data_IF_235821294081
#
_entry.id   IF_235821294081
#
_cell.length_a   1.000
_cell.length_b   1.000
_cell.length_c   1.000
_cell.angle_alpha   90.00
_cell.angle_beta   90.00
_cell.angle_gamma   90.00
#
_symmetry.space_group_name_H-M   'P 1'
#
loop_
_entity.id
_entity.type
_entity.pdbx_description
1 polymer ?
#
# COMPACT_ATOMS: atom_id res chain seq x y z
N UNK A 1 2.80 20.01 1.08
CA UNK A 1 3.86 19.76 -0.12
C UNK A 1 3.31 20.65 -1.04
N UNK A 2 4.00 20.86 -2.21
CA UNK A 2 3.69 21.94 -3.39
C UNK A 2 4.45 21.22 -4.83
N UNK A 3 5.37 20.50 -5.13
CA UNK A 3 5.94 19.91 -6.18
C UNK A 3 6.44 18.32 -5.36
N UNK A 4 5.27 16.91 -6.72
CA UNK A 4 5.71 15.61 -5.94
C UNK A 4 6.22 14.95 -6.91
N UNK A 5 6.94 14.16 -6.57
CA UNK A 5 7.25 13.18 -7.11
C UNK A 5 6.83 11.59 -6.56
N UNK A 6 6.30 10.76 -7.62
CA UNK A 6 5.83 9.33 -7.58
C UNK A 6 6.59 8.25 -8.33
N UNK A 7 7.27 7.60 -7.88
CA UNK A 7 7.75 6.87 -7.97
C UNK A 7 7.36 5.29 -7.46
N UNK A 8 7.51 4.26 -9.05
CA UNK A 8 6.51 3.55 -9.43
C UNK A 8 5.00 3.78 -9.52
N UNK A 9 4.76 4.47 -10.22
CA UNK A 9 3.11 5.23 -10.55
C UNK A 9 2.83 4.71 -10.92
N UNK A 10 3.54 3.34 -11.95
CA UNK A 10 2.67 2.58 -12.85
C UNK A 10 1.68 1.31 -11.68
N UNK A 11 2.27 1.34 -10.15
CA UNK A 11 2.22 0.42 -9.59
C UNK A 11 0.47 0.39 -9.13
N UNK A 12 0.25 -0.86 -7.89
CA UNK A 12 -1.65 -0.49 -7.96
C UNK A 12 -1.88 0.54 -7.37
N UNK A 13 -1.24 1.06 -6.14
CA UNK A 13 -1.27 2.19 -5.53
C UNK A 13 -0.92 3.50 -6.39
N UNK A 14 0.18 3.17 -7.42
CA UNK A 14 0.55 4.71 -7.90
C UNK A 14 -0.27 4.93 -8.91
N UNK A 15 -0.53 4.10 -9.48
CA UNK A 15 -1.57 4.35 -10.77
C UNK A 15 -3.21 4.77 -9.92
N UNK A 16 -3.54 5.14 -9.03
CA UNK A 16 -4.51 5.48 -8.55
C UNK A 16 -3.98 6.90 -7.33
N UNK A 17 -3.11 6.73 -6.59
CA UNK A 17 -2.44 7.99 -6.26
C UNK A 17 -2.10 9.28 -6.85
N UNK A 18 -1.25 8.93 -8.04
CA UNK A 18 -1.36 9.84 -9.24
C UNK A 18 -1.99 11.53 -9.56
N UNK A 19 -3.36 10.19 -9.87
CA UNK A 19 -4.57 11.09 -10.55
C UNK A 19 -5.46 11.71 -9.08
N UNK A 20 -5.30 11.11 -7.89
CA UNK A 20 -5.89 11.70 -6.65
C UNK A 20 -4.76 12.84 -6.30
N UNK A 21 -3.14 12.87 -5.97
CA UNK A 21 -2.77 13.99 -5.86
C UNK A 21 -2.71 15.58 -6.76
N UNK A 22 -2.45 14.79 -8.30
CA UNK A 22 -3.23 15.66 -9.22
C UNK A 22 -4.30 16.47 -9.35
N UNK A 23 -5.38 15.72 -8.64
CA UNK A 23 -6.37 16.74 -8.64
C UNK A 23 -6.58 17.74 -6.86
N UNK A 24 -5.31 17.35 -6.03
CA UNK A 24 -5.56 18.21 -5.06
C UNK A 24 -4.01 19.21 -5.45
N UNK A 25 -3.16 19.18 -5.74
CA UNK A 25 -2.13 19.63 -5.95
C UNK A 25 -1.81 20.43 -7.50
N UNK A 26 -2.52 19.97 -8.24
CA UNK A 26 -2.26 20.41 -9.81
C UNK A 26 -1.83 19.59 -10.67
N UNK A 27 -2.18 19.24 -11.71
CA UNK A 27 -1.65 18.31 -12.55
C UNK A 27 0.37 18.39 -12.99
N UNK A 28 0.26 19.72 -13.08
CA UNK A 28 1.30 20.10 -13.77
C UNK A 28 2.73 19.88 -12.02
N UNK A 29 2.27 19.99 -11.27
CA UNK A 29 3.18 19.76 -9.55
C UNK A 29 3.25 17.99 -9.39
N UNK A 30 2.64 17.30 -9.74
CA UNK A 30 2.98 15.92 -9.76
C UNK A 30 3.17 15.05 -10.74
N UNK A 31 4.77 14.83 -10.42
CA UNK A 31 5.52 14.10 -11.54
C UNK A 31 5.41 12.51 -11.56
N UNK A 32 5.09 12.05 -12.16
CA UNK A 32 4.68 10.62 -12.09
C UNK A 32 6.20 9.70 -12.42
N UNK A 33 6.58 8.55 -12.37
CA UNK A 33 7.61 7.84 -12.21
C UNK A 33 7.27 6.35 -12.76
N UNK A 34 8.24 6.00 -13.29
CA UNK A 34 7.96 4.26 -13.38
C UNK A 34 9.13 3.98 -14.55
N UNK A 35 9.53 2.65 -14.41
CA UNK A 35 10.59 2.10 -15.36
C UNK A 35 9.85 1.23 -16.39
N UNK A 36 8.33 1.30 -16.55
CA UNK A 36 7.82 1.38 -18.18
C UNK A 36 6.59 2.64 -18.21
N UNK A 37 6.57 2.78 -19.04
CA UNK A 37 5.68 3.87 -19.60
C UNK A 37 4.40 3.78 -19.75
N UNK A 38 3.83 4.57 -18.80
CA UNK A 38 2.53 4.80 -18.95
C UNK A 38 1.44 5.87 -19.13
N UNK A 39 1.15 5.47 -20.25
CA UNK A 39 0.32 6.37 -21.37
C UNK A 39 -0.54 7.27 -20.75
N UNK A 40 -1.25 6.30 -19.96
CA UNK A 40 -2.75 7.34 -18.95
C UNK A 40 -2.20 8.05 -17.78
N UNK A 41 -1.27 7.63 -17.74
CA UNK A 41 -0.41 8.55 -16.22
C UNK A 41 0.10 9.80 -17.55
N UNK A 42 1.20 9.98 -18.61
CA UNK A 42 1.75 10.70 -19.48
C UNK A 42 1.03 11.98 -19.88
N UNK A 43 -0.66 11.20 -20.68
CA UNK A 43 -1.37 12.40 -21.16
C UNK A 43 -1.63 12.76 -20.36
N UNK A 44 -2.34 12.62 -18.83
CA UNK A 44 -2.74 12.89 -17.62
C UNK A 44 -1.71 14.06 -16.80
N UNK A 45 -0.50 14.33 -17.47
CA UNK A 45 0.12 15.09 -16.68
C UNK A 45 2.08 15.16 -16.52
N UNK A 46 2.78 15.18 -15.80
CA UNK A 46 4.59 15.13 -16.25
C UNK A 46 4.45 13.68 -15.79
N UNK A 47 5.24 12.65 -16.86
CA UNK A 47 6.06 11.50 -16.21
C UNK A 47 7.30 11.64 -17.09
N UNK A 48 8.09 10.29 -16.54
CA UNK A 48 9.47 10.35 -16.61
C UNK A 48 9.81 8.29 -16.64
N UNK A 49 10.52 8.30 -17.38
CA UNK A 49 10.85 6.65 -17.02
C UNK A 49 12.19 7.14 -16.13
N UNK A 50 12.14 5.96 -15.09
CA UNK A 50 12.97 6.05 -14.32
C UNK A 50 12.96 4.53 -13.46
N UNK A 51 14.16 4.37 -13.61
CA UNK A 51 14.71 3.38 -12.94
C UNK A 51 15.34 3.75 -11.27
N UNK A 52 14.32 3.23 -10.08
CA UNK A 52 14.13 3.75 -8.75
C UNK A 52 15.99 3.15 -8.30
N UNK A 53 16.67 2.65 -8.88
CA UNK A 53 18.44 2.08 -8.71
C UNK A 53 18.98 2.77 -9.19
N UNK A 54 19.23 3.96 -10.15
CA UNK A 54 19.25 5.03 -11.15
C UNK A 54 19.41 5.96 -9.87
N UNK A 55 20.60 6.33 -8.94
CA UNK A 55 20.30 7.56 -8.10
C UNK A 55 21.05 8.95 -8.43
N UNK A 56 21.69 8.73 -9.79
CA UNK A 56 21.94 9.80 -10.58
C UNK A 56 20.61 10.41 -10.85
N UNK A 57 20.23 9.72 -11.93
CA UNK A 57 19.26 10.27 -12.77
C UNK A 57 17.69 10.58 -11.81
N UNK A 58 17.34 9.83 -10.73
CA UNK A 58 16.56 10.41 -9.68
C UNK A 58 17.00 11.47 -9.16
N UNK A 59 18.17 11.88 -9.06
CA UNK A 59 18.61 13.03 -7.85
C UNK A 59 18.32 14.03 -9.39
N UNK A 60 18.91 14.10 -10.48
CA UNK A 60 18.25 15.03 -11.33
C UNK A 60 17.16 14.99 -11.53
N UNK A 61 16.35 14.30 -11.91
CA UNK A 61 14.56 14.42 -11.55
C UNK A 61 13.83 15.43 -10.75
N UNK A 62 14.64 15.16 -9.26
CA UNK A 62 14.25 15.99 -8.18
C UNK A 62 14.55 17.48 -8.28
N UNK A 63 15.86 17.82 -8.92
CA UNK A 63 16.28 19.38 -9.19
C UNK A 63 15.39 19.44 -10.11
N UNK A 64 15.64 18.57 -11.80
CA UNK A 64 14.54 19.27 -12.66
C UNK A 64 13.41 19.99 -12.28
N UNK A 65 11.83 19.09 -11.03
CA UNK A 65 10.95 19.62 -11.10
C UNK A 65 10.76 20.30 -9.93
N UNK A 66 12.57 20.58 -9.13
CA UNK A 66 12.09 21.00 -7.73
C UNK A 66 11.25 20.41 -7.28
N UNK A 67 11.23 19.14 -6.49
CA UNK A 67 10.61 18.09 -5.60
C UNK A 67 11.00 18.93 -4.58
N UNK A 68 9.92 18.80 -3.25
CA UNK A 68 9.69 18.41 -2.07
C UNK A 68 9.07 17.48 -1.24
N UNK A 69 8.28 16.45 -2.05
CA UNK A 69 7.98 15.45 -1.34
C UNK A 69 8.18 14.62 -2.53
N UNK A 70 8.73 12.96 -1.75
CA UNK A 70 8.94 11.93 -2.47
C UNK A 70 7.78 11.07 -2.47
N UNK A 71 7.42 10.17 -2.74
CA UNK A 71 6.50 9.11 -2.44
C UNK A 71 7.28 7.99 -2.94
N UNK A 72 8.01 7.11 -2.75
CA UNK A 72 8.46 5.80 -3.11
C UNK A 72 7.64 4.62 -2.77
N UNK A 73 7.09 4.06 -4.03
CA UNK A 73 6.01 3.19 -3.76
C UNK A 73 6.82 1.71 -4.59
N UNK A 74 7.90 2.00 -4.82
CA UNK A 74 8.88 0.86 -5.43
C UNK A 74 8.59 -0.30 -4.47
N UNK A 75 8.17 -1.68 -4.92
CA UNK A 75 7.94 -2.93 -3.59
C UNK A 75 7.93 -3.76 -5.39
N UNK A 76 8.82 -4.97 -4.84
CA UNK A 76 8.07 -6.32 -4.84
C UNK A 76 7.51 -6.77 -4.08
N UNK A 77 6.56 -7.72 -3.95
CA UNK A 77 5.69 -7.62 -3.08
C UNK A 77 5.86 -9.39 -2.63
N UNK A 78 5.27 -9.59 -1.67
CA UNK A 78 5.39 -10.54 -0.35
C UNK A 78 5.39 -12.05 -1.61
N UNK A 79 4.28 -12.53 -2.15
CA UNK A 79 5.12 -14.13 -2.73
C UNK A 79 5.71 -14.13 -4.06
N UNK A 80 5.88 -12.88 -4.76
CA UNK A 80 6.22 -12.33 -5.86
C UNK A 80 7.92 -12.13 -5.44
N UNK A 81 8.49 -11.90 -3.96
CA UNK A 81 9.38 -11.69 -3.53
C UNK A 81 10.26 -13.26 -3.12
N UNK A 82 9.12 -13.77 -2.23
CA UNK A 82 9.76 -15.41 -2.25
C UNK A 82 10.79 -15.79 -3.66
N UNK A 83 9.94 -15.68 -4.74
CA UNK A 83 10.73 -16.39 -5.52
C UNK A 83 12.17 -15.83 -6.06
N UNK A 84 12.12 -14.76 -5.83
CA UNK A 84 13.61 -13.99 -6.00
C UNK A 84 14.24 -13.16 -4.83
N UNK A 85 14.36 -13.50 -3.52
CA UNK A 85 14.67 -13.00 -2.51
C UNK A 85 15.82 -11.82 -2.92
N UNK A 86 16.53 -12.22 -3.27
CA UNK A 86 17.88 -11.26 -3.27
C UNK A 86 17.70 -9.83 -4.62
N UNK A 87 16.70 -10.09 -4.92
CA UNK A 87 15.95 -9.30 -6.22
C UNK A 87 15.56 -8.46 -5.26
N UNK A 88 14.40 -8.76 -4.87
CA UNK A 88 13.34 -8.26 -3.60
C UNK A 88 14.04 -7.27 -3.03
N UNK A 89 14.94 -7.82 -2.03
CA UNK A 89 15.91 -7.30 -1.31
C UNK A 89 16.66 -5.68 -1.94
N UNK A 90 17.24 -6.40 -3.08
CA UNK A 90 17.66 -5.05 -3.92
C UNK A 90 17.14 -4.17 -4.21
N UNK A 91 16.06 -4.54 -4.97
CA UNK A 91 14.87 -3.38 -5.14
C UNK A 91 14.25 -2.78 -4.49
N UNK A 92 13.82 -3.36 -3.29
CA UNK A 92 13.24 -2.72 -1.87
C UNK A 92 14.24 -1.90 -0.93
N UNK A 93 14.87 -2.47 -0.96
CA UNK A 93 15.95 -1.57 0.00
C UNK A 93 16.86 -0.07 -0.97
N UNK A 94 16.99 -0.71 -2.26
CA UNK A 94 18.00 -0.08 -2.89
C UNK A 94 17.56 1.50 -3.52
N UNK A 95 16.17 1.30 -3.84
CA UNK A 95 14.76 2.51 -4.31
C UNK A 95 14.80 3.34 -3.03
N UNK A 96 14.35 2.53 -1.40
CA UNK A 96 14.52 3.52 -0.52
C UNK A 96 15.84 4.24 -0.13
N UNK A 97 16.49 3.33 0.08
CA UNK A 97 18.28 4.18 0.39
C UNK A 97 18.11 5.58 -0.66
N UNK A 98 17.59 4.88 -1.72
CA UNK A 98 18.15 6.65 -2.65
C UNK A 98 17.20 7.43 -2.52
N UNK A 99 15.77 7.20 -2.02
CA UNK A 99 14.52 8.28 -2.19
C UNK A 99 15.37 8.95 -0.82
N UNK A 100 15.77 8.13 0.16
CA UNK A 100 16.22 8.85 1.55
C UNK A 100 17.10 9.45 1.24
N UNK A 101 18.23 9.29 1.05
CA UNK A 101 20.05 9.81 0.42
C UNK A 101 19.30 10.98 0.04
N UNK A 102 18.49 11.00 -1.33
CA UNK A 102 18.28 11.92 -2.53
C UNK A 102 17.28 13.23 -1.99
N UNK A 103 16.40 12.84 -0.44
CA UNK A 103 15.65 13.54 0.18
C UNK A 103 16.60 14.60 1.17
N UNK A 104 17.54 13.71 1.88
CA UNK A 104 18.82 14.27 2.89
C UNK A 104 19.34 15.80 1.90
N UNK A 105 19.64 14.85 0.70
CA UNK A 105 20.37 16.14 0.45
C UNK A 105 19.61 17.40 -0.50
N UNK A 106 18.18 17.35 -1.10
CA UNK A 106 17.75 18.21 -1.82
C UNK A 106 16.93 18.75 -0.59
N UNK A 107 16.52 18.12 0.77
CA UNK A 107 15.62 18.69 1.38
C UNK A 107 14.22 18.20 1.04
N UNK A 108 14.06 16.95 1.21
CA UNK A 108 12.27 16.60 0.48
C UNK A 108 11.95 16.11 1.59
N UNK A 109 10.53 15.90 1.70
CA UNK A 109 10.18 15.02 2.45
C UNK A 109 9.77 13.38 1.77
N UNK A 110 9.90 12.20 2.42
CA UNK A 110 9.64 11.47 2.00
C UNK A 110 8.20 10.27 2.51
N UNK A 111 7.34 10.02 1.89
CA UNK A 111 6.25 8.95 1.92
C UNK A 111 6.93 7.57 1.24
N UNK A 112 6.96 6.79 2.32
CA UNK A 112 7.22 4.98 1.37
C UNK A 112 6.39 4.25 2.90
N UNK A 113 5.37 3.34 2.19
CA UNK A 113 4.58 2.55 2.54
C UNK A 113 4.92 1.43 3.23
N UNK A 114 4.97 1.33 4.62
CA UNK A 114 4.83 -0.25 4.87
C UNK A 114 4.12 -1.19 4.86
N UNK A 115 3.44 -1.86 5.89
CA UNK A 115 2.51 -3.15 5.21
C UNK A 115 2.05 -3.87 6.98
N UNK A 116 1.24 -4.59 6.64
CA UNK A 116 0.97 -5.45 7.71
C UNK A 116 1.92 -6.81 7.72
N UNK A 117 2.55 -6.89 6.37
CA UNK A 117 3.39 -7.91 6.57
C UNK A 117 4.84 -7.41 7.11
N UNK A 118 5.02 -6.56 7.82
CA UNK A 118 6.08 -6.09 8.40
C UNK A 118 6.12 -7.05 9.72
N UNK A 119 5.08 -7.37 10.11
CA UNK A 119 4.10 -8.35 11.10
C UNK A 119 4.94 -9.77 11.30
N UNK A 120 5.28 -10.47 12.08
CA UNK A 120 5.81 -11.55 12.03
C UNK A 120 5.90 -12.32 13.64
N UNK A 121 6.11 -13.23 13.88
CA UNK A 121 6.61 -14.18 15.35
C UNK A 121 5.28 -14.14 16.14
N UNK A 122 5.81 -13.93 17.44
CA UNK A 122 5.04 -14.04 18.36
C UNK A 122 4.31 -12.48 19.01
N UNK A 123 3.50 -12.11 18.72
CA UNK A 123 2.40 -11.07 19.07
C UNK A 123 0.50 -11.05 18.97
N UNK A 124 0.61 -9.56 19.85
CA UNK A 124 -0.77 -10.34 19.82
C UNK A 124 -1.67 -9.93 18.66
N UNK A 125 -2.56 -11.15 17.94
CA UNK A 125 -2.69 -10.39 16.80
C UNK A 125 -4.15 -9.46 16.07
N UNK A 126 -5.10 -9.70 17.52
CA UNK A 126 -6.49 -8.94 17.55
C UNK A 126 -5.72 -7.70 17.92
N UNK A 127 -6.20 -6.50 17.37
CA UNK A 127 -5.85 -5.05 17.86
C UNK A 127 -4.26 -5.36 18.22
N UNK A 128 -3.63 -5.43 17.02
CA UNK A 128 -2.31 -5.40 17.39
C UNK A 128 -1.59 -4.03 17.77
N UNK A 129 -0.78 -4.02 18.48
CA UNK A 129 -0.30 -2.43 18.92
C UNK A 129 0.56 -2.08 18.03
N UNK A 130 0.63 -0.83 17.95
CA UNK A 130 1.22 0.54 17.54
C UNK A 130 3.10 -0.24 17.41
N UNK A 131 3.22 -0.70 18.71
CA UNK A 131 4.30 -0.72 19.36
C UNK A 131 4.74 -2.33 19.49
N UNK A 132 5.09 -3.33 19.04
CA UNK A 132 5.06 -4.66 18.68
C UNK A 132 6.34 -5.05 18.46
N UNK A 133 6.24 -6.44 18.57
CA UNK A 133 7.82 -7.24 18.25
C UNK A 133 7.39 -7.53 16.20
N UNK A 134 8.24 -7.15 16.05
CA UNK A 134 8.16 -7.55 14.05
C UNK A 134 9.38 -8.54 13.87
N UNK A 135 8.85 -9.81 13.77
CA UNK A 135 9.68 -11.24 13.21
C UNK A 135 9.06 -11.43 12.20
N UNK A 136 9.21 -11.02 10.46
CA UNK A 136 8.31 -11.05 9.77
C UNK A 136 9.07 -12.81 9.36
N UNK A 137 8.42 -13.32 8.31
CA UNK A 137 8.89 -14.78 8.31
C UNK A 137 9.22 -14.41 6.42
N UNK A 138 8.56 -13.40 5.47
CA UNK A 138 9.04 -13.38 4.38
C UNK A 138 10.03 -12.27 3.95
N UNK A 139 10.86 -12.38 3.04
CA UNK A 139 12.03 -11.69 2.35
C UNK A 139 10.73 -9.82 2.35
N UNK A 140 10.33 -9.83 1.88
CA UNK A 140 8.72 -8.62 1.85
C UNK A 140 8.98 -8.13 3.52
N UNK A 141 8.66 -9.02 4.45
CA UNK A 141 8.73 -8.47 5.43
C UNK A 141 9.59 -7.17 5.63
N UNK A 142 11.08 -8.45 5.87
CA UNK A 142 12.44 -8.25 6.36
C UNK A 142 12.49 -6.88 5.78
N UNK A 143 11.96 -6.75 4.25
CA UNK A 143 12.31 -5.10 3.98
C UNK A 143 11.86 -4.20 4.26
N UNK A 144 10.43 -4.10 4.69
CA UNK A 144 9.37 -3.29 5.56
C UNK A 144 9.65 -2.97 6.66
N UNK A 145 10.01 -4.12 7.68
CA UNK A 145 10.83 -3.83 9.05
C UNK A 145 12.24 -2.86 8.56
N UNK A 146 12.83 -3.33 7.86
CA UNK A 146 14.08 -2.56 7.70
C UNK A 146 13.97 -1.19 7.26
N UNK A 147 13.09 -0.93 6.90
CA UNK A 147 12.64 0.36 5.68
C UNK A 147 12.50 1.25 6.91
N UNK A 148 11.43 0.56 8.13
CA UNK A 148 10.72 1.67 9.24
C UNK A 148 12.01 2.08 9.77
N UNK A 149 12.94 1.28 10.47
CA UNK A 149 13.94 1.08 10.52
C UNK A 149 15.16 2.63 9.91
N UNK A 150 15.05 2.19 9.09
CA UNK A 150 15.79 2.81 8.27
C UNK A 150 15.55 4.49 8.36
N UNK A 151 14.36 4.48 8.04
CA UNK A 151 13.79 5.74 8.22
C UNK A 151 13.53 6.36 8.94
N UNK A 152 13.47 5.81 10.53
CA UNK A 152 13.29 6.48 11.68
C UNK A 152 14.89 7.18 11.61
N UNK A 153 15.66 6.52 11.13
CA UNK A 153 18.05 6.75 11.24
C UNK A 153 17.31 8.24 10.57
N UNK A 154 17.16 7.93 9.74
CA UNK A 154 17.28 9.28 8.48
C UNK A 154 16.62 10.61 9.18
N UNK A 155 15.30 10.12 9.92
CA UNK A 155 15.03 11.18 10.37
C UNK A 155 15.56 11.80 11.88
N UNK A 156 15.91 11.13 12.92
CA UNK A 156 16.63 11.29 14.04
C UNK A 156 17.80 11.65 13.75
N UNK A 157 18.90 11.49 12.69
CA UNK A 157 19.93 11.76 12.66
C UNK A 157 20.17 12.39 11.48
N UNK A 158 19.36 12.52 10.54
CA UNK A 158 19.96 13.86 9.95
C UNK A 158 18.32 15.05 9.38
N UNK A 159 17.84 14.83 10.10
CA UNK A 159 16.45 15.57 10.30
C UNK A 159 15.58 15.36 8.60
N UNK A 160 15.81 14.57 7.77
CA UNK A 160 14.69 14.26 7.02
C UNK A 160 13.22 13.55 7.66
N UNK A 161 12.59 14.13 6.47
CA UNK A 161 10.58 14.22 7.24
C UNK A 161 10.82 13.09 6.41
N UNK A 162 10.60 12.02 7.28
CA UNK A 162 10.17 10.77 6.46
C UNK A 162 8.75 10.27 7.73
N UNK A 163 7.48 9.65 6.83
CA UNK A 163 6.88 9.20 6.77
C UNK A 163 6.21 8.01 6.61
N UNK A 164 5.51 7.16 7.16
CA UNK A 164 4.78 6.08 6.75
C UNK A 164 3.75 5.04 7.35
N UNK A 165 2.90 4.30 6.81
CA UNK A 165 1.38 4.22 7.36
C UNK A 165 1.97 2.13 7.19
N UNK A 166 1.77 1.65 7.82
CA UNK A 166 0.99 0.05 7.59
C UNK A 166 0.24 0.28 7.14
N UNK A 167 -0.17 -0.16 5.84
CA UNK A 167 -1.10 -0.82 4.53
C UNK A 167 -1.85 -2.15 5.44
N UNK A 168 -2.97 -2.24 5.38
CA UNK A 168 -3.80 -3.54 5.49
C UNK A 168 -3.61 -3.67 4.32
N UNK A 169 -4.33 -5.41 3.51
CA UNK A 169 -4.23 -5.14 2.65
C UNK A 169 -5.52 -4.63 1.51
N UNK A 170 -4.79 -3.80 0.37
CA UNK A 170 -5.32 -2.87 -0.23
C UNK A 170 -6.46 -3.56 -1.00
N UNK A 171 -7.47 -3.38 -1.08
CA UNK A 171 -8.82 -3.93 -2.07
C UNK A 171 -9.12 -2.48 -3.15
N UNK A 172 -9.11 -2.70 -4.51
CA UNK A 172 -9.06 -1.47 -5.71
C UNK A 172 -9.50 -2.27 -6.62
N UNK A 173 -10.72 -1.20 -7.37
CA UNK A 173 -11.10 -1.42 -8.54
C UNK A 173 -10.79 -1.09 -9.69
N UNK A 174 -9.65 -0.62 -9.72
CA UNK A 174 -8.74 -0.07 -10.88
C UNK A 174 -7.83 -0.89 -11.71
N UNK A 175 -7.12 -1.37 -10.45
CA UNK A 175 -5.53 -2.33 -11.14
C UNK A 175 -6.36 -3.38 -10.76
N UNK A 176 -5.71 -4.49 -11.41
CA UNK A 176 -6.19 -5.37 -11.27
C UNK A 176 -4.64 -6.48 -10.45
N UNK A 177 -5.07 -7.11 -9.38
CA UNK A 177 -3.93 -7.37 -8.25
C UNK A 177 -2.84 -8.17 -9.00
N UNK A 178 -1.52 -7.69 -8.55
CA UNK A 178 -0.23 -8.37 -8.69
C UNK A 178 0.32 -9.77 -7.96
N UNK A 179 -0.53 -10.15 -7.37
CA UNK A 179 0.07 -12.11 -6.95
C UNK A 179 0.19 -11.20 -5.54
N UNK A 180 -0.35 -10.66 -4.90
CA UNK A 180 -0.51 -10.09 -3.43
C UNK A 180 -1.07 -11.92 -2.70
N UNK A 181 -1.16 -11.79 -1.48
CA UNK A 181 -1.80 -12.99 -0.39
C UNK A 181 -3.53 -12.37 -0.05
N UNK A 182 -3.50 -10.92 -0.67
CA UNK A 182 -5.34 -10.67 0.02
C UNK A 182 -6.27 -10.45 -1.28
N UNK A 183 -5.28 -10.73 -2.66
CA UNK A 183 -5.94 -10.80 -3.67
C UNK A 183 -7.05 -10.69 -3.62
N UNK A 184 -7.63 -12.17 -3.25
CA UNK A 184 -9.30 -13.07 -3.55
C UNK A 184 -10.12 -11.99 -2.86
N UNK A 185 -9.72 -10.82 -2.46
CA UNK A 185 -10.39 -9.53 -1.97
C UNK A 185 -10.84 -8.97 -3.06
N UNK A 186 -10.06 -8.78 -3.88
CA UNK A 186 -10.07 -8.37 -5.33
C UNK A 186 -11.24 -9.15 -6.31
N UNK A 187 -10.55 -10.32 -6.56
CA UNK A 187 -11.03 -11.19 -7.58
C UNK A 187 -12.63 -11.83 -7.50
N UNK A 188 -12.94 -11.55 -5.85
CA UNK A 188 -13.97 -12.45 -5.75
C UNK A 188 -15.18 -11.37 -6.15
N UNK A 189 -15.03 -9.82 -6.45
CA UNK A 189 -16.05 -8.83 -7.26
C UNK A 189 -16.13 -9.29 -8.58
N UNK A 190 -14.82 -9.42 -9.28
CA UNK A 190 -14.87 -9.53 -10.70
C UNK A 190 -15.61 -11.05 -10.98
N UNK A 191 -15.35 -12.17 -10.09
CA UNK A 191 -15.74 -13.18 -10.75
C UNK A 191 -17.46 -13.24 -10.36
N UNK A 192 -18.11 -12.82 -9.17
CA UNK A 192 -19.32 -12.44 -8.77
C UNK A 192 -20.15 -11.53 -9.82
N UNK A 193 -19.67 -10.55 -10.42
CA UNK A 193 -19.96 -9.87 -11.65
C UNK A 193 -20.04 -10.18 -12.67
N UNK A 194 -19.05 -11.31 -13.58
CA UNK A 194 -18.90 -11.88 -14.41
C UNK A 194 -20.16 -13.65 -13.93
N UNK A 195 -20.51 -13.18 -12.89
CA UNK A 195 -21.85 -14.79 -12.81
C UNK A 195 -21.21 -15.80 -12.76
N UNK A 196 -19.93 -15.89 -12.28
CA UNK A 196 -19.31 -17.05 -12.58
C UNK A 196 -19.06 -17.53 -10.43
N UNK A 197 -18.63 -18.95 -10.71
CA UNK A 197 -18.51 -19.38 -9.30
C UNK A 197 -16.72 -18.64 -9.19
N UNK A 198 -16.29 -18.21 -7.52
CA UNK A 198 -15.32 -18.07 -7.33
C UNK A 198 -14.52 -19.00 -6.53
N UNK A 199 -13.23 -19.33 -6.81
CA UNK A 199 -12.47 -20.28 -6.42
C UNK A 199 -11.55 -19.68 -5.14
N UNK A 200 -11.90 -19.67 -3.82
CA UNK A 200 -10.87 -18.60 -2.77
C UNK A 200 -9.59 -19.70 -2.78
N UNK A 201 -8.81 -19.00 -2.87
CA UNK A 201 -6.81 -19.65 -2.45
C UNK A 201 -6.56 -19.34 -0.55
N UNK A 202 -6.93 -18.46 -0.30
CA UNK A 202 -7.04 -18.04 1.40
C UNK A 202 -8.13 -19.32 2.42
N UNK A 203 -7.61 -19.42 3.23
CA UNK A 203 -8.83 -20.38 4.27
C UNK A 203 -9.94 -19.73 4.48
N UNK A 204 -11.38 -20.31 4.77
CA UNK A 204 -12.41 -19.34 5.24
C UNK A 204 -12.34 -18.34 6.02
N UNK A 205 -10.90 -18.88 7.11
CA UNK A 205 -11.54 -18.88 8.84
C UNK A 205 -10.45 -18.01 9.07
N UNK A 206 -9.52 -17.42 7.89
CA UNK A 206 -8.05 -16.75 7.87
C UNK A 206 -8.69 -15.06 8.34
N UNK A 207 -8.94 -14.33 9.72
CA UNK A 207 -9.18 -12.71 9.17
C UNK A 207 -7.69 -12.17 8.89
N UNK A 208 -7.92 -10.92 8.23
CA UNK A 208 -6.92 -9.95 7.79
C UNK A 208 -7.25 -8.76 7.46
N UNK A 209 -6.76 -7.94 8.09
CA UNK A 209 -7.23 -6.68 8.23
C UNK A 209 -7.19 -5.63 6.45
N UNK A 210 -8.22 -4.65 6.31
CA UNK A 210 -8.07 -4.45 4.74
C UNK A 210 -8.72 -3.04 5.04
N UNK A 211 -8.59 -2.67 3.97
CA UNK A 211 -8.42 -1.43 3.00
C UNK A 211 -8.89 -1.14 1.63
N UNK A 212 -9.88 -0.43 1.22
CA UNK A 212 -10.34 0.29 0.42
C UNK A 212 -9.37 1.35 -0.22
N UNK A 213 -9.12 1.10 -1.79
CA UNK A 213 -8.07 2.21 -1.88
C UNK A 213 -8.35 3.88 -2.07
N UNK A 214 -9.70 3.83 -1.91
CA UNK A 214 -10.31 5.31 -1.32
C UNK A 214 -9.38 5.97 0.25
N UNK A 215 -10.00 5.15 1.03
CA UNK A 215 -8.98 5.27 2.50
C UNK A 215 -7.62 5.20 2.54
N UNK A 216 -7.29 4.62 1.53
CA UNK A 216 -5.47 4.50 1.74
C UNK A 216 -4.47 5.67 0.60
N UNK A 217 -5.38 6.18 -0.05
CA UNK A 217 -5.11 7.23 -0.63
C UNK A 217 -5.42 8.25 0.53
N UNK A 218 -6.21 8.50 0.91
CA UNK A 218 -6.65 9.98 1.95
C UNK A 218 -5.69 9.50 2.99
N UNK A 219 -5.28 8.51 3.45
CA UNK A 219 -4.42 8.69 4.70
C UNK A 219 -3.14 8.72 4.30
N UNK A 220 -2.77 8.37 2.95
CA UNK A 220 -0.93 9.26 2.51
C UNK A 220 -1.24 10.38 2.52
N UNK A 221 -2.01 10.87 1.87
CA UNK A 221 -2.13 12.75 2.02
C UNK A 221 -2.26 13.47 2.91
N UNK A 222 -2.99 12.94 4.36
CA UNK A 222 -3.99 13.53 5.36
C UNK A 222 -2.65 13.35 6.16
N UNK A 223 -1.30 12.17 6.86
CA UNK A 223 0.00 11.81 6.79
C UNK A 223 0.28 12.61 6.99
N UNK A 224 1.05 13.22 4.90
CA UNK A 224 2.26 14.20 4.55
C UNK A 224 1.39 15.84 4.93
N UNK A 225 0.35 15.66 5.10
CA UNK A 225 -0.03 16.99 5.43
C UNK A 225 -0.29 17.29 6.83
N UNK A 226 0.25 16.38 7.70
CA UNK A 226 -0.08 16.19 9.16
C UNK A 226 1.30 17.01 9.59
N UNK A 227 0.61 18.17 10.79
CA UNK A 227 1.70 18.41 11.36
C UNK A 227 3.13 18.11 12.02
N UNK A 228 4.06 18.18 11.63
CA UNK A 228 5.49 16.79 11.90
C UNK A 228 5.56 17.06 13.50
N UNK A 229 5.43 17.95 13.85
CA UNK A 229 5.66 18.41 15.60
C UNK A 229 4.46 17.12 16.28
N UNK A 230 3.41 17.12 15.47
CA UNK A 230 2.51 15.90 16.51
C UNK A 230 3.24 14.27 16.14
N UNK A 231 3.28 14.00 15.18
CA UNK A 231 4.05 12.72 14.75
C UNK A 231 5.08 12.40 15.68
N UNK A 232 4.54 11.00 16.68
CA UNK A 232 6.06 10.79 17.53
C UNK A 232 6.36 9.28 16.34
N UNK A 233 5.12 9.01 16.26
CA UNK A 233 5.21 7.48 15.25
C UNK A 233 5.31 7.37 13.77
N UNK A 234 6.00 8.84 13.66
CA UNK A 234 5.63 9.63 12.20
C UNK A 234 6.26 8.04 10.92
N UNK A 235 7.17 7.38 11.24
CA UNK A 235 6.97 6.17 10.76
C UNK A 235 6.28 5.16 10.93
N UNK A 236 5.71 4.87 9.66
CA UNK A 236 4.80 3.35 9.60
C UNK A 236 3.80 3.27 11.06
N UNK A 237 2.90 3.97 11.13
CA UNK A 237 1.48 4.10 11.98
C UNK A 237 1.07 2.77 11.47
N UNK A 238 0.26 2.06 12.12
CA UNK A 238 -1.13 1.12 11.75
C UNK A 238 -2.23 2.25 11.69
N UNK A 239 -2.76 1.52 10.37
CA UNK A 239 -3.71 2.07 9.94
C UNK A 239 -5.05 1.22 9.96
N UNK A 240 -6.07 0.79 10.26
CA UNK A 240 -7.03 0.15 10.38
C UNK A 240 -8.44 0.63 9.71
N UNK A 241 -9.19 -0.20 8.96
CA UNK A 241 -10.29 0.16 8.36
C UNK A 241 -11.73 -0.74 8.49
N UNK A 242 -11.28 -1.91 7.97
CA UNK A 242 -12.00 -3.50 7.87
C UNK A 242 -11.46 -4.62 8.30
N UNK A 243 -11.70 -5.66 9.27
CA UNK A 243 -11.51 -6.40 9.05
C UNK A 243 -12.18 -7.80 9.21
N UNK A 244 -11.69 -8.82 8.26
CA UNK A 244 -12.74 -10.07 7.86
C UNK A 244 -12.20 -11.16 7.46
N UNK A 245 -12.80 -12.17 6.79
CA UNK A 245 -12.45 -13.30 6.47
C UNK A 245 -12.96 -13.94 5.10
N UNK A 246 -12.32 -14.59 3.97
CA UNK A 246 -12.90 -14.85 2.97
C UNK A 246 -14.57 -15.11 3.12
N UNK A 247 -14.64 -15.72 4.06
CA UNK A 247 -15.97 -16.20 4.64
C UNK A 247 -17.07 -14.88 4.59
N UNK A 248 -17.03 -14.34 5.31
CA UNK A 248 -17.18 -12.92 6.22
C UNK A 248 -17.40 -12.15 4.45
N UNK A 249 -16.32 -12.00 3.50
CA UNK A 249 -16.84 -10.97 2.76
C UNK A 249 -17.68 -11.57 1.50
N UNK A 250 -17.74 -13.12 1.21
CA UNK A 250 -18.41 -13.93 0.63
C UNK A 250 -19.93 -13.66 0.66
N UNK A 251 -20.24 -13.67 2.24
CA UNK A 251 -21.63 -13.78 2.64
C UNK A 251 -22.31 -12.36 2.27
N UNK A 252 -21.23 -11.02 2.51
CA UNK A 252 -21.33 -10.08 1.86
C UNK A 252 -21.64 -9.61 0.67
N UNK A 253 -21.10 -10.48 -0.32
CA UNK A 253 -21.21 -10.30 -1.86
C UNK A 253 -22.20 -11.08 -2.74
N UNK A 254 -22.51 -12.15 -1.32
CA UNK A 254 -23.67 -12.85 -1.84
C UNK A 254 -25.19 -12.21 -1.64
N UNK A 255 -24.97 -11.34 -0.53
CA UNK A 255 -26.20 -10.48 -0.07
C UNK A 255 -26.69 -9.22 -1.76
N UNK A 256 -25.66 -9.17 -2.02
CA UNK A 256 -25.63 -8.15 -2.96
C UNK A 256 -26.21 -8.48 -4.48
N UNK A 257 -25.12 -9.89 -4.95
CA UNK A 257 -25.49 -10.95 -5.92
C UNK A 257 -26.14 -12.46 -5.68
N UNK A 258 -27.72 -12.19 -5.48
CA UNK A 258 -27.89 -13.89 -4.95
C UNK A 258 -27.76 -14.47 -5.73
N UNK A 259 -27.36 -15.85 -5.34
CA UNK A 259 -26.94 -17.13 -6.00
C UNK A 259 -25.29 -17.24 -6.25
N UNK A 260 -24.35 -16.35 -5.78
CA UNK A 260 -23.05 -16.47 -5.84
C UNK A 260 -22.72 -17.74 -4.88
N UNK A 261 -21.59 -18.38 -5.30
CA UNK A 261 -21.25 -19.23 -5.34
C UNK A 261 -19.59 -19.30 -4.87
N UNK A 262 -18.63 -19.57 -3.83
CA UNK A 262 -17.62 -19.82 -3.50
C UNK A 262 -16.96 -20.98 -2.95
N UNK A 263 -16.05 -21.41 -3.71
CA UNK A 263 -14.93 -22.50 -2.94
C UNK A 263 -14.33 -21.97 -2.92
N UNK A 264 -13.11 -23.29 -1.86
CA UNK A 264 -12.16 -23.06 -1.38
C UNK A 264 -10.93 -24.38 -2.19
N UNK A 265 -10.09 -23.72 -2.76
CA UNK A 265 -8.65 -24.39 -3.05
C UNK A 265 -7.48 -23.60 -2.54
N UNK A 266 -7.10 -24.17 -0.95
CA UNK A 266 -6.17 -23.33 -0.25
C UNK A 266 -4.30 -23.55 -0.94
N UNK A 267 -4.01 -22.14 -1.02
CA UNK A 267 -2.78 -22.50 -1.15
C UNK A 267 -1.93 -22.61 0.21
N UNK A 268 -1.33 -23.45 0.11
CA UNK A 268 -0.21 -23.80 1.76
C UNK A 268 0.75 -23.12 1.75
N UNK A 269 1.43 -22.10 0.85
CA UNK A 269 1.83 -20.65 0.46
C UNK A 269 1.40 -19.45 1.67
N UNK A 270 0.25 -19.30 0.91
CA UNK A 270 -0.40 -17.38 0.60
C UNK A 270 -1.26 -18.19 2.19
N UNK A 271 -1.45 -19.52 3.13
CA UNK A 271 -1.92 -19.92 3.97
C UNK A 271 -1.05 -19.52 5.32
N UNK A 272 0.20 -20.14 5.20
CA UNK A 272 1.55 -19.62 6.46
C UNK A 272 1.31 -18.51 5.97
N UNK A 273 1.42 -17.63 5.05
CA UNK A 273 1.55 -16.06 5.05
C UNK A 273 1.02 -15.24 6.23
N UNK A 274 -0.72 -15.42 5.40
CA UNK A 274 -1.51 -14.81 5.31
C UNK A 274 -2.19 -15.45 6.56
N UNK A 275 -1.73 -16.02 7.66
CA UNK A 275 -1.59 -16.75 9.29
C UNK A 275 -0.65 -15.80 9.96
N UNK A 276 0.16 -15.63 9.46
CA UNK A 276 1.44 -14.88 10.06
C UNK A 276 1.25 -13.42 10.54
N UNK A 277 0.12 -12.87 9.91
CA UNK A 277 -0.22 -11.05 9.99
C UNK A 277 -0.69 -11.16 10.95
N UNK A 278 -1.31 -9.80 11.09
CA UNK A 278 -2.62 -9.62 11.69
C UNK A 278 -3.64 -9.40 11.90
N UNK A 279 -4.72 -10.23 12.81
CA UNK A 279 -5.96 -10.08 12.63
C UNK A 279 -6.47 -8.79 12.21
N UNK A 280 -6.44 -8.16 13.02
CA UNK A 280 -6.80 -6.28 12.78
C UNK A 280 -5.92 -5.59 13.84
N UNK A 281 -5.18 -4.10 13.27
CA UNK A 281 -4.40 -3.29 14.06
C UNK A 281 -5.38 -2.25 14.98
N UNK A 282 -4.34 -2.14 16.32
CA UNK A 282 -4.89 -0.87 16.57
C UNK A 282 -4.10 0.40 15.78
N UNK A 283 -4.90 1.13 15.91
CA UNK A 283 -4.73 2.59 14.78
C UNK A 283 -4.88 3.95 15.53
N UNK A 284 -5.07 3.63 17.50
CA UNK A 284 -4.81 4.64 17.82
C UNK A 284 -4.06 5.73 18.37
N UNK A 285 -2.86 5.54 17.55
CA UNK A 285 -1.95 6.50 17.76
C UNK A 285 -2.20 7.16 16.08
N UNK A 286 -2.76 6.78 15.25
CA UNK A 286 -2.58 7.46 14.11
C UNK A 286 -4.04 8.51 14.21
N UNK A 287 -5.42 7.86 15.16
CA UNK A 287 -6.27 8.62 15.15
C UNK A 287 -5.80 9.90 16.23
N UNK A 288 -4.80 9.75 17.55
CA UNK A 288 -4.81 10.62 18.04
C UNK A 288 -3.46 12.11 17.90
N UNK A 289 -2.67 11.09 17.02
CA UNK A 289 -1.41 12.29 16.27
C UNK A 289 -1.67 12.87 15.07
N UNK A 290 -2.74 12.52 14.02
CA UNK A 290 -2.83 13.16 12.59
C UNK A 290 -4.42 12.98 12.45
N UNK A 291 -5.01 12.38 13.38
CA UNK A 291 -6.68 12.74 13.16
C UNK A 291 -7.47 11.37 11.75
N UNK A 292 -6.61 9.81 11.93
CA UNK A 292 -7.09 9.20 10.99
C UNK A 292 -8.18 8.56 11.58
N UNK A 293 -9.05 8.66 10.41
CA UNK A 293 -10.54 7.95 10.61
C UNK A 293 -10.60 7.44 8.96
N UNK A 294 -11.14 5.83 9.27
CA UNK A 294 -11.75 5.42 8.03
C UNK A 294 -12.96 5.75 7.76
N UNK A 295 -13.32 5.93 6.46
CA UNK A 295 -14.55 6.46 5.29
C UNK A 295 -15.34 5.36 5.21
N UNK A 296 -14.73 3.61 5.04
CA UNK A 296 -15.16 2.97 3.95
C UNK A 296 -15.45 1.55 5.11
N UNK A 297 -16.24 1.11 5.09
CA UNK A 297 -16.78 -0.27 6.24
C UNK A 297 -16.96 -1.14 4.75
N UNK A 298 -16.95 -2.59 5.26
CA UNK A 298 -17.48 -4.22 4.29
C UNK A 298 -18.22 -3.49 3.11
N UNK A 299 -19.33 -3.05 3.52
CA UNK A 299 -20.78 -2.94 3.05
C UNK A 299 -20.39 -1.88 1.60
N UNK A 300 -20.18 -0.66 2.62
CA UNK A 300 -20.16 0.38 1.58
C UNK A 300 -19.55 -0.10 0.21
N UNK A 301 -18.03 -0.66 0.65
CA UNK A 301 -16.97 -0.99 -0.10
C UNK A 301 -17.54 -2.28 -1.51
N UNK A 302 -18.60 -3.07 -0.49
CA UNK A 302 -18.51 -4.11 -1.62
C UNK A 302 -19.90 -3.27 -2.71
N UNK A 303 -20.58 -2.59 -2.20
CA UNK A 303 -21.10 -2.37 -3.20
C UNK A 303 -20.57 -1.26 -4.12
N UNK A 304 -19.87 -0.67 -3.92
CA UNK A 304 -18.80 0.33 -5.04
C UNK A 304 -18.32 -0.58 -5.54
N UNK A 305 -17.41 -1.33 -5.20
CA UNK A 305 -17.01 -2.52 -6.24
C UNK A 305 -17.89 -3.55 -7.12
N UNK A 306 -19.12 -3.71 -6.51
CA UNK A 306 -19.83 -4.14 -7.19
C UNK A 306 -20.03 -3.61 -8.78
N UNK A 307 -20.59 -2.21 -8.09
CA UNK A 307 -20.78 -1.23 -9.41
C UNK A 307 -19.74 -0.86 -10.10
N UNK A 308 -18.49 -0.54 -9.55
CA UNK A 308 -17.44 -0.35 -10.07
C UNK A 308 -16.49 -1.10 -11.46
N UNK A 309 -16.64 -2.65 -10.91
CA UNK A 309 -16.66 -3.55 -11.64
C UNK A 309 -17.53 -3.71 -12.94
N UNK A 310 -18.79 -3.68 -12.67
CA UNK A 310 -19.88 -4.03 -13.47
C UNK A 310 -19.45 -2.75 -14.79
N UNK A 311 -19.52 -1.72 -14.63
CA UNK A 311 -19.22 -0.48 -15.49
C UNK A 311 -17.77 -0.87 -15.75
N UNK A 312 -16.49 -1.12 -15.55
CA UNK A 312 -15.59 -1.66 -16.31
C UNK A 312 -15.44 -3.27 -17.23
N UNK A 313 -16.31 -3.76 -16.67
CA UNK A 313 -16.72 -4.61 -17.44
C UNK A 313 -18.05 -5.17 -19.04
N UNK A 314 -18.65 -3.86 -18.78
CA UNK A 314 -19.27 -3.88 -20.23
C UNK A 314 -18.38 -2.97 -21.04
#
# INVERSE_FOLDING_TARGET
MKRILVVGAGGQIGSELVPYLRSIYGASNVVATDVKHNAVLAEAGPFESLDALDAKQYAELVEKYKIDAIFNLVALLSATGEKNPQLAMRINMGALENSLEIAREKNCAVFTPSSIGAFGGDFPRDKTPQDTVMQPNTIYGVCKVTGELLSNYYHTRFGVDTRSVRFPGIISNVTLPGGGTTDYAVEIYYEAVKGNKFVCNIAPDVYMDMMYMPDALRATVELMEADPAKLKHRNSFNIASMSFTPEIIREVVERHVPGFQMEYNVDPVKDVISRSWPNSLDDTCAREEWGWKPEWDLESMTKDMLEKVAAKLK
#
